data_IF_039424466474
#
_entry.id   IF_039424466474
#
_cell.length_a   1.000
_cell.length_b   1.000
_cell.length_c   1.000
_cell.angle_alpha   90.00
_cell.angle_beta   90.00
_cell.angle_gamma   90.00
#
_symmetry.space_group_name_H-M   'P 1'
#
loop_
_entity.id
_entity.type
_entity.pdbx_description
1 polymer ?
#
# COMPACT_ATOMS: atom_id res chain seq x y z
N UNK A 1 -20.98 6.25 13.20
CA UNK A 1 -19.69 5.73 12.58
C UNK A 1 -19.43 4.68 12.36
N UNK A 2 -18.67 4.46 11.74
CA UNK A 2 -17.45 3.06 11.32
C UNK A 2 -16.56 2.95 13.20
N UNK A 3 -16.47 4.42 13.82
CA UNK A 3 -15.73 4.50 15.23
C UNK A 3 -16.61 3.69 15.96
N UNK A 4 -17.85 4.23 16.48
CA UNK A 4 -19.20 3.71 16.47
C UNK A 4 -19.19 1.91 17.07
N UNK A 5 -18.65 1.26 15.85
CA UNK A 5 -18.77 0.10 15.75
C UNK A 5 -17.55 -0.96 16.10
N UNK A 6 -16.03 0.13 16.22
CA UNK A 6 -14.99 -0.44 16.99
C UNK A 6 -13.82 -0.12 15.79
N UNK A 7 -14.42 0.07 15.14
CA UNK A 7 -13.56 0.03 13.54
C UNK A 7 -12.48 1.29 13.21
N UNK A 8 -11.69 0.65 12.91
CA UNK A 8 -10.40 1.96 12.35
C UNK A 8 -10.36 1.94 10.95
N UNK A 9 -10.94 3.96 10.69
CA UNK A 9 -10.61 3.73 8.91
C UNK A 9 -9.30 4.23 8.90
N UNK A 10 -8.89 3.64 7.53
CA UNK A 10 -7.31 3.53 7.39
C UNK A 10 -7.48 3.72 5.37
N UNK A 11 -6.71 5.22 5.32
CA UNK A 11 -6.76 5.33 3.71
C UNK A 11 -5.63 4.69 2.98
N UNK A 12 -5.13 5.33 1.83
CA UNK A 12 -3.23 5.24 1.40
C UNK A 12 -3.20 6.27 1.46
N UNK A 13 -1.43 6.46 1.17
CA UNK A 13 -1.04 7.28 0.77
C UNK A 13 -0.68 6.98 -0.71
N UNK A 14 -0.36 6.67 -1.33
CA UNK A 14 -0.10 6.38 -2.58
C UNK A 14 -0.96 5.28 -3.32
N UNK A 15 -1.31 6.01 -4.29
CA UNK A 15 -2.14 4.88 -5.50
C UNK A 15 -1.17 4.16 -6.40
N UNK A 16 -1.18 2.73 -6.24
CA UNK A 16 -0.10 1.66 -6.85
C UNK A 16 -0.63 1.54 -8.49
N UNK A 17 -1.64 1.66 -8.92
CA UNK A 17 -2.52 1.35 -10.19
C UNK A 17 -2.91 1.92 -10.57
N UNK A 18 -3.83 2.88 -10.37
CA UNK A 18 -4.66 3.84 -10.79
C UNK A 18 -5.99 3.20 -10.67
N UNK A 19 -6.66 2.20 -10.61
CA UNK A 19 -7.51 1.34 -10.63
C UNK A 19 -7.33 0.69 -11.79
N UNK A 20 -6.02 -0.20 -11.82
CA UNK A 20 -5.64 -0.57 -12.68
C UNK A 20 -5.23 -0.56 -14.27
N UNK A 21 -5.24 1.10 -13.98
CA UNK A 21 -4.98 1.69 -15.40
C UNK A 21 -3.87 1.95 -15.60
N UNK A 22 -2.85 2.01 -15.09
CA UNK A 22 -1.16 2.14 -14.94
C UNK A 22 -0.48 1.41 -15.57
N UNK A 23 0.16 1.44 -16.48
CA UNK A 23 1.41 0.73 -17.00
C UNK A 23 1.90 -0.31 -16.37
N UNK A 24 2.61 -1.04 -16.57
CA UNK A 24 3.42 -1.99 -15.49
C UNK A 24 4.95 -0.83 -15.57
N UNK A 25 5.41 -0.26 -16.10
CA UNK A 25 6.55 0.81 -15.50
C UNK A 25 6.04 1.60 -14.56
N UNK A 26 5.04 2.04 -14.97
CA UNK A 26 4.52 3.28 -13.73
C UNK A 26 4.15 2.96 -12.85
N UNK A 27 4.10 1.46 -12.54
CA UNK A 27 3.60 1.10 -11.31
C UNK A 27 5.22 0.73 -10.40
N UNK A 28 6.04 0.18 -11.37
CA UNK A 28 7.19 -0.39 -10.87
C UNK A 28 7.86 0.89 -10.11
N UNK A 29 7.99 1.73 -11.64
CA UNK A 29 8.42 3.76 -11.21
C UNK A 29 7.66 3.76 -9.43
N UNK A 30 6.89 4.03 -9.61
CA UNK A 30 5.94 4.42 -8.81
C UNK A 30 6.78 4.10 -7.22
N UNK A 31 6.30 2.32 -7.22
CA UNK A 31 6.64 1.97 -6.13
C UNK A 31 8.44 1.84 -5.73
N UNK A 32 9.39 1.96 -6.56
CA UNK A 32 10.50 2.04 -6.24
C UNK A 32 10.66 3.47 -5.59
N UNK A 33 10.28 4.57 -6.38
CA UNK A 33 9.95 5.72 -5.70
C UNK A 33 9.77 6.41 -4.27
N UNK A 34 9.52 5.00 -3.29
CA UNK A 34 8.85 5.32 -2.03
C UNK A 34 10.04 5.11 -1.08
N UNK A 35 9.35 5.67 -0.12
CA UNK A 35 10.95 5.76 0.90
C UNK A 35 10.34 5.00 2.25
N UNK A 36 9.22 4.61 2.43
CA UNK A 36 8.76 3.69 3.57
C UNK A 36 8.08 4.27 4.56
N UNK A 37 7.01 3.47 5.15
CA UNK A 37 6.11 4.12 5.55
C UNK A 37 4.41 4.52 5.02
N UNK A 38 4.66 4.02 3.67
CA UNK A 38 3.13 3.96 2.84
C UNK A 38 2.29 3.46 2.81
N UNK A 39 0.97 3.83 2.65
CA UNK A 39 0.08 2.30 2.56
C UNK A 39 -0.07 2.80 1.05
N UNK A 40 -0.09 1.52 0.34
CA UNK A 40 -0.10 1.69 -1.10
C UNK A 40 -1.51 0.83 -1.65
N UNK A 41 -2.03 1.69 -2.47
CA UNK A 41 -3.13 0.71 -2.42
C UNK A 41 -3.45 0.43 -4.37
N UNK A 42 -3.72 -1.13 -4.25
CA UNK A 42 -4.05 -2.07 -5.65
C UNK A 42 -5.43 -2.43 -5.41
N UNK A 43 -5.83 -2.44 -7.07
CA UNK A 43 -6.85 -3.37 -7.27
C UNK A 43 -6.57 -4.51 -7.80
N UNK A 44 -7.53 -5.69 -7.12
CA UNK A 44 -7.33 -6.89 -7.83
C UNK A 44 -8.05 -7.80 -8.26
N UNK A 45 -9.73 -6.67 -8.77
CA UNK A 45 -10.57 -7.13 -9.47
C UNK A 45 -10.84 -7.15 -11.13
N UNK A 46 -9.49 -7.01 -11.53
CA UNK A 46 -9.44 -6.18 -13.03
C UNK A 46 -8.07 -6.68 -13.12
N UNK A 47 -8.15 -8.04 -13.91
CA UNK A 47 -7.37 -9.21 -14.55
C UNK A 47 -6.73 -9.02 -15.47
N UNK A 48 -7.61 -8.33 -16.75
CA UNK A 48 -6.99 -7.86 -17.80
C UNK A 48 -5.77 -5.87 -17.31
N UNK A 49 -5.40 -6.21 -16.28
CA UNK A 49 -4.48 -4.56 -15.71
C UNK A 49 -3.73 -5.37 -15.64
N UNK A 50 -2.16 -4.74 -15.22
CA UNK A 50 -0.83 -4.87 -15.02
C UNK A 50 -0.72 -4.93 -13.69
N UNK A 51 -1.09 -5.05 -12.95
CA UNK A 51 -1.21 -4.82 -11.27
C UNK A 51 -0.09 -5.99 -10.87
N UNK A 52 -0.64 -7.16 -10.78
CA UNK A 52 0.30 -8.78 -11.09
C UNK A 52 1.59 -8.64 -11.54
N UNK A 53 1.81 -7.98 -12.50
CA UNK A 53 3.12 -8.30 -13.26
C UNK A 53 3.85 -6.69 -12.76
N UNK A 54 3.45 -5.70 -12.60
CA UNK A 54 4.14 -5.08 -11.72
C UNK A 54 4.35 -5.36 -10.21
N UNK A 55 3.88 -6.07 -9.49
CA UNK A 55 4.00 -6.38 -8.37
C UNK A 55 4.97 -7.16 -8.56
N UNK A 56 4.80 -8.21 -9.08
CA UNK A 56 6.10 -9.76 -9.19
C UNK A 56 7.22 -9.06 -9.85
N UNK A 57 7.93 -7.70 -10.68
CA UNK A 57 8.72 -7.04 -10.43
C UNK A 57 9.47 -6.05 -9.30
N UNK A 58 8.34 -5.45 -9.41
CA UNK A 58 8.53 -4.39 -8.00
C UNK A 58 8.87 -4.75 -6.63
N UNK A 59 8.21 -6.29 -6.36
CA UNK A 59 8.69 -6.37 -4.71
C UNK A 59 9.76 -7.09 -4.39
N UNK A 60 10.67 -8.02 -5.28
CA UNK A 60 11.86 -8.22 -5.26
C UNK A 60 12.89 -7.19 -4.96
N UNK A 61 12.86 -6.15 -5.68
CA UNK A 61 13.46 -4.93 -5.47
C UNK A 61 13.42 -3.58 -4.57
N UNK A 62 12.10 -4.05 -3.71
CA UNK A 62 11.56 -3.55 -2.38
C UNK A 62 12.37 -3.91 -1.40
N UNK A 63 12.77 -4.94 -1.45
CA UNK A 63 12.97 -6.05 -0.60
C UNK A 63 14.38 -6.20 -0.38
N UNK A 64 15.19 -6.03 -1.71
CA UNK A 64 16.53 -5.64 -2.11
C UNK A 64 17.12 -3.99 -1.18
N UNK A 65 15.92 -3.42 -1.59
CA UNK A 65 16.42 -2.39 -0.78
C UNK A 65 15.81 -1.60 0.44
N UNK A 66 15.59 -2.94 1.50
CA UNK A 66 15.31 -3.11 2.60
C UNK A 66 14.12 -2.69 2.95
N UNK A 67 13.34 -2.66 2.64
CA UNK A 67 11.83 -2.36 2.79
C UNK A 67 11.17 -4.18 3.80
N UNK A 68 10.46 -3.54 4.18
CA UNK A 68 9.36 -4.12 5.03
C UNK A 68 8.28 -4.79 4.64
N UNK A 69 7.37 -5.36 4.53
CA UNK A 69 6.04 -5.74 4.19
C UNK A 69 5.15 -6.10 5.53
N UNK A 70 4.48 -4.92 6.01
CA UNK A 70 3.73 -5.82 7.28
C UNK A 70 1.86 -5.50 7.12
N UNK A 71 1.32 -5.96 7.84
CA UNK A 71 0.00 -5.98 7.64
C UNK A 71 -0.40 -4.87 8.62
N UNK A 72 -1.42 -4.18 8.16
CA UNK A 72 -1.96 -2.94 9.15
C UNK A 72 -2.56 -3.09 10.73
N UNK A 73 -2.55 -4.20 10.61
CA UNK A 73 -2.95 -4.62 12.52
C UNK A 73 -1.99 -4.99 12.88
N UNK A 74 -0.51 -4.95 12.13
CA UNK A 74 0.46 -5.84 13.06
C UNK A 74 1.51 -4.07 13.21
N UNK A 75 0.93 -2.79 12.67
CA UNK A 75 1.61 -1.79 12.74
C UNK A 75 1.08 -0.80 13.38
N UNK A 76 1.66 0.10 14.35
CA UNK A 76 0.96 1.37 14.86
C UNK A 76 0.96 2.40 13.43
N UNK A 77 -0.39 2.46 13.80
CA UNK A 77 -1.14 3.60 12.49
C UNK A 77 -0.93 4.28 13.77
N UNK A 78 -0.11 5.44 13.56
CA UNK A 78 -0.67 7.20 14.19
C UNK A 78 -1.58 7.67 13.49
N UNK A 79 -2.94 7.61 14.23
CA UNK A 79 -4.31 8.00 13.80
C UNK A 79 -4.42 9.30 15.10
N UNK A 80 -5.05 10.59 13.93
CA UNK A 80 -5.27 11.92 14.40
C UNK A 80 -6.04 12.16 15.47
N UNK A 81 -6.15 11.87 17.10
CA UNK A 81 -6.95 11.77 17.93
C UNK A 81 -6.98 10.66 18.93
N UNK A 82 -6.07 9.61 18.54
CA UNK A 82 -6.01 8.69 19.48
C UNK A 82 -4.11 8.11 19.34
N UNK A 83 -4.06 8.17 20.38
CA UNK A 83 -2.70 7.96 21.31
C UNK A 83 -2.80 6.21 20.73
N UNK A 84 -1.27 5.69 20.21
CA UNK A 84 -0.99 4.37 20.34
C UNK A 84 -1.06 3.43 22.28
N UNK A 85 -1.79 2.51 22.13
CA UNK A 85 -1.97 2.62 23.31
C UNK A 85 -0.74 2.00 23.73
N UNK A 86 0.19 1.12 25.14
CA UNK A 86 1.60 1.08 25.42
C UNK A 86 1.69 -0.27 25.14
#
# INVERSE_FOLDING_TARGET
MAAELGHVSVSHSHNGDGGASYSKKKIVDGLLSLRGGEIVLFHMNRPEGRTAEGLKEAVPLLRKKGFRFVKLGEWPLVIEGRSPEP
#
